data_IF_898648996287
#
_entry.id   IF_898648996287
#
_cell.length_a   1.000
_cell.length_b   1.000
_cell.length_c   1.000
_cell.angle_alpha   90.00
_cell.angle_beta   90.00
_cell.angle_gamma   90.00
#
_symmetry.space_group_name_H-M   'P 1'
#
loop_
_entity.id
_entity.type
_entity.pdbx_description
1 polymer ?
#
# COMPACT_ATOMS: atom_id res chain seq x y z
N UNK A 1 -14.77 5.50 -13.86
CA UNK A 1 -13.46 5.47 -13.82
C UNK A 1 -12.23 6.19 -13.35
N UNK A 2 -10.90 5.49 -12.72
CA UNK A 2 -10.53 6.35 -12.25
C UNK A 2 -9.09 6.23 -12.86
N UNK A 3 -8.01 6.94 -13.21
CA UNK A 3 -6.15 6.76 -13.80
C UNK A 3 -5.28 6.48 -12.77
N UNK A 4 -4.67 5.94 -11.95
CA UNK A 4 -3.57 5.76 -10.69
C UNK A 4 -2.13 6.40 -11.91
N UNK A 5 -2.13 6.61 -12.87
CA UNK A 5 -1.17 7.21 -13.32
C UNK A 5 -0.60 8.51 -13.80
N UNK A 6 -2.00 9.26 -13.37
CA UNK A 6 -2.18 10.93 -13.07
C UNK A 6 -1.94 11.26 -11.61
N UNK A 7 -1.35 10.72 -10.91
CA UNK A 7 -0.82 10.52 -9.71
C UNK A 7 1.17 10.83 -9.40
N UNK A 8 1.05 12.30 -8.86
CA UNK A 8 2.60 13.09 -8.91
C UNK A 8 2.97 11.93 -7.79
N UNK A 9 2.45 10.88 -7.26
CA UNK A 9 2.98 10.14 -6.23
C UNK A 9 3.94 9.11 -6.73
N UNK A 10 2.92 8.31 -7.53
CA UNK A 10 2.92 6.89 -8.00
C UNK A 10 4.21 6.66 -9.51
N UNK A 11 4.80 6.01 -9.22
CA UNK A 11 6.04 5.48 -10.38
C UNK A 11 5.56 5.30 -12.12
N UNK A 12 5.78 6.20 -12.88
CA UNK A 12 5.49 5.49 -14.86
C UNK A 12 6.80 5.16 -15.16
N UNK A 13 6.61 3.92 -15.65
CA UNK A 13 4.80 3.11 -16.21
C UNK A 13 4.23 2.48 -15.07
N UNK A 14 3.34 2.01 -14.51
CA UNK A 14 3.06 1.74 -13.61
C UNK A 14 3.03 0.06 -14.29
N UNK A 15 2.48 -1.06 -13.17
CA UNK A 15 2.89 -2.68 -13.97
C UNK A 15 1.57 -3.13 -13.55
N UNK A 16 0.96 -4.39 -14.08
CA UNK A 16 -0.02 -5.26 -14.25
C UNK A 16 -0.09 -5.25 -12.30
N UNK A 17 0.79 -5.46 -11.60
CA UNK A 17 0.41 -6.11 -9.83
C UNK A 17 -0.27 -4.51 -9.26
N UNK A 18 0.27 -3.49 -9.85
CA UNK A 18 0.00 -1.93 -9.13
C UNK A 18 -1.25 -1.69 -9.68
N UNK A 19 -2.06 -2.19 -10.62
CA UNK A 19 -3.05 -1.69 -11.34
C UNK A 19 -4.43 -2.98 -10.78
N UNK A 20 -3.78 -3.48 -10.17
CA UNK A 20 -4.41 -4.96 -9.32
C UNK A 20 -5.02 -4.68 -7.89
N UNK A 21 -3.91 -3.93 -6.90
CA UNK A 21 -3.65 -3.90 -5.82
C UNK A 21 -4.55 -3.20 -4.97
N UNK A 22 -5.18 -3.22 -3.96
CA UNK A 22 -6.67 -2.51 -3.32
C UNK A 22 -5.87 -0.95 -2.88
N UNK A 23 -4.50 -0.64 -2.37
CA UNK A 23 -4.29 0.32 -2.15
C UNK A 23 -3.85 1.73 -2.87
N UNK A 24 -3.61 1.08 -4.02
CA UNK A 24 -3.44 1.96 -5.35
C UNK A 24 -4.83 1.88 -5.87
N UNK A 25 -6.02 1.17 -5.81
CA UNK A 25 -7.33 1.85 -5.96
C UNK A 25 -7.50 2.78 -5.30
N UNK A 26 -7.74 2.67 -4.28
CA UNK A 26 -8.12 3.65 -2.98
C UNK A 26 -7.53 4.63 -3.07
N UNK A 27 -6.31 4.87 -3.50
CA UNK A 27 -5.52 6.28 -3.46
C UNK A 27 -5.96 6.53 -4.88
N UNK A 28 -6.24 6.14 -6.11
CA UNK A 28 -7.00 6.57 -7.23
C UNK A 28 -8.09 7.49 -6.78
N UNK A 29 -8.82 6.66 -6.09
CA UNK A 29 -10.71 7.11 -5.66
C UNK A 29 -10.34 8.36 -5.29
N UNK A 30 -9.02 8.45 -3.99
CA UNK A 30 -8.84 9.74 -2.76
C UNK A 30 -8.35 11.23 -3.98
N UNK A 31 -7.74 10.90 -5.10
CA UNK A 31 -7.66 11.46 -5.65
C UNK A 31 -7.97 12.22 -7.34
N UNK A 32 -8.50 11.29 -7.59
CA UNK A 32 -8.97 11.33 -9.24
C UNK A 32 -10.12 12.50 -9.07
N UNK A 33 -9.80 12.80 -10.18
CA UNK A 33 -10.55 14.45 -11.12
C UNK A 33 -11.41 14.19 -11.78
N UNK A 34 -11.48 13.28 -11.92
CA UNK A 34 -12.14 12.49 -13.27
C UNK A 34 -11.45 11.68 -14.64
N UNK A 35 -11.92 12.01 -15.57
CA UNK A 35 -11.38 11.15 -16.60
C UNK A 35 -11.10 12.36 -17.66
N UNK A 36 -10.28 12.18 -18.62
CA UNK A 36 -9.30 13.50 -19.36
C UNK A 36 -8.39 13.33 -19.66
N UNK A 37 -7.74 13.66 -21.10
CA UNK A 37 -6.18 13.95 -21.07
C UNK A 37 -5.09 14.78 -20.22
N UNK A 38 -6.29 15.78 -20.45
CA UNK A 38 -6.04 17.37 -19.18
C UNK A 38 -6.47 17.34 -17.75
N UNK A 39 -6.91 16.16 -17.04
CA UNK A 39 -7.81 16.12 -16.11
C UNK A 39 -6.46 15.61 -15.21
N UNK A 40 -6.04 16.57 -14.27
CA UNK A 40 -5.13 15.95 -12.78
C UNK A 40 -5.24 15.35 -11.91
N UNK A 41 -4.34 15.24 -10.73
CA UNK A 41 -4.62 14.46 -9.69
C UNK A 41 -4.81 15.43 -8.35
N UNK A 42 -5.51 15.47 -8.03
CA UNK A 42 -5.43 15.88 -6.15
C UNK A 42 -6.10 15.16 -5.16
N UNK A 43 -5.70 14.90 -3.98
CA UNK A 43 -6.28 14.05 -3.34
C UNK A 43 -6.85 15.08 -2.33
N UNK A 44 -8.24 14.36 -2.52
CA UNK A 44 -9.44 15.72 -1.37
C UNK A 44 -9.68 15.46 -0.11
N UNK A 45 -8.86 13.96 0.40
CA UNK A 45 -9.28 13.58 1.45
C UNK A 45 -7.53 13.27 1.99
N UNK A 46 -7.74 13.47 3.20
CA UNK A 46 -5.83 13.30 3.98
C UNK A 46 -6.01 12.21 4.23
N UNK A 47 -5.74 11.32 2.90
CA UNK A 47 -5.15 9.64 2.91
C UNK A 47 -3.62 9.35 2.50
N UNK A 48 -2.98 8.83 3.92
CA UNK A 48 -1.72 8.81 3.67
C UNK A 48 -1.33 8.04 2.22
N UNK A 49 -0.35 8.77 1.84
CA UNK A 49 0.35 7.86 0.51
C UNK A 49 0.89 6.90 0.69
N UNK A 50 1.64 6.62 1.87
CA UNK A 50 1.95 5.26 2.40
C UNK A 50 1.63 3.83 2.13
N UNK A 51 0.41 4.05 2.91
CA UNK A 51 -0.58 2.81 1.97
C UNK A 51 -0.37 2.26 0.97
N UNK A 52 -0.06 3.15 -0.28
CA UNK A 52 0.63 2.56 -1.43
C UNK A 52 1.59 1.47 -1.72
N UNK A 53 2.24 1.04 -0.77
CA UNK A 53 3.49 0.63 -0.55
C UNK A 53 3.00 -0.52 0.01
N UNK A 54 2.09 -0.14 0.56
CA UNK A 54 2.18 -1.56 1.83
C UNK A 54 1.77 -3.19 0.91
N UNK A 55 2.02 -3.48 -0.09
CA UNK A 55 2.29 -4.80 -0.67
C UNK A 55 2.82 -4.77 -2.58
N UNK A 56 3.48 -3.78 -2.35
CA UNK A 56 4.29 -3.34 -4.01
C UNK A 56 4.82 -2.59 -3.67
N UNK A 57 5.98 -2.26 -4.82
CA UNK A 57 6.92 -0.91 -4.81
C UNK A 57 6.55 -0.18 -6.08
N UNK A 58 5.48 1.06 -5.55
CA UNK A 58 4.82 2.07 -6.36
C UNK A 58 5.22 3.13 -6.34
N UNK A 59 5.33 3.58 -5.25
CA UNK A 59 5.61 5.15 -4.99
C UNK A 59 6.63 4.89 -5.22
N UNK A 60 7.20 6.58 -5.80
CA UNK A 60 8.41 6.63 -6.34
C UNK A 60 9.28 6.68 -5.32
N UNK A 61 10.76 6.78 -5.51
CA UNK A 61 12.21 6.53 -4.85
C UNK A 61 11.98 7.88 -3.61
N UNK A 62 11.70 9.02 -4.71
CA UNK A 62 11.56 10.46 -3.71
C UNK A 62 11.16 10.70 -2.29
N UNK A 63 10.14 9.69 -2.28
CA UNK A 63 9.38 9.91 -0.77
C UNK A 63 10.00 9.24 0.10
N UNK A 64 10.75 8.33 0.13
CA UNK A 64 11.50 7.11 0.64
C UNK A 64 10.63 6.33 1.81
N UNK A 65 10.10 6.17 1.39
CA UNK A 65 9.06 5.02 2.09
C UNK A 65 9.24 3.34 1.42
N UNK A 66 9.31 2.43 2.01
CA UNK A 66 9.81 1.00 2.19
C UNK A 66 8.96 0.20 1.34
N UNK A 67 9.40 -0.09 0.29
CA UNK A 67 8.30 -1.04 -0.49
C UNK A 67 7.98 -2.19 0.40
N UNK A 68 6.45 -2.84 -0.30
CA UNK A 68 6.35 -4.01 0.70
C UNK A 68 6.63 -3.70 1.91
N UNK A 69 6.49 -3.00 2.66
CA UNK A 69 6.48 -2.51 4.02
C UNK A 69 5.33 -3.59 5.14
N UNK A 70 4.37 -4.26 4.65
CA UNK A 70 3.37 -4.51 5.49
C UNK A 70 3.85 -6.05 6.06
N UNK A 71 4.08 -6.59 6.63
CA UNK A 71 4.12 -7.32 7.73
C UNK A 71 4.31 -7.76 9.36
N UNK A 72 3.92 -8.24 9.56
CA UNK A 72 3.97 -8.71 10.87
C UNK A 72 5.38 -8.66 11.97
N UNK A 73 5.08 -8.22 12.98
CA UNK A 73 6.28 -7.92 13.66
C UNK A 73 7.47 -9.57 13.87
N UNK A 74 8.22 -9.46 13.81
CA UNK A 74 9.15 -10.92 13.25
C UNK A 74 8.59 -11.55 12.55
N UNK A 75 7.51 -11.15 11.43
CA UNK A 75 6.84 -12.03 10.45
C UNK A 75 6.11 -13.41 11.51
N UNK A 76 5.23 -13.03 12.68
CA UNK A 76 4.57 -13.36 14.18
C UNK A 76 5.53 -14.33 14.50
N UNK A 77 6.85 -14.61 14.69
CA UNK A 77 7.20 -15.40 15.63
C UNK A 77 7.17 -14.29 17.03
N UNK A 78 7.30 -15.01 18.27
CA UNK A 78 6.72 -14.64 19.32
C UNK A 78 7.96 -15.55 20.77
N UNK A 79 9.00 -14.37 20.53
CA UNK A 79 9.65 -15.42 21.98
C UNK A 79 9.05 -15.38 23.20
N UNK A 80 9.21 -16.65 23.72
CA UNK A 80 8.76 -17.31 25.04
C UNK A 80 9.32 -16.81 25.85
N UNK A 81 8.84 -16.89 27.35
CA UNK A 81 9.65 -16.88 28.65
C UNK A 81 10.69 -17.44 28.28
N UNK A 82 10.80 -19.09 28.21
CA UNK A 82 11.82 -20.03 28.62
C UNK A 82 13.15 -19.55 26.43
N UNK A 83 12.98 -18.03 26.12
CA UNK A 83 14.01 -17.97 25.00
C UNK A 83 13.59 -18.96 23.51
N UNK A 84 12.82 -19.67 23.84
CA UNK A 84 12.12 -20.26 22.51
C UNK A 84 11.79 -19.48 21.91
N UNK A 85 11.67 -20.01 20.44
CA UNK A 85 10.20 -18.87 19.76
C UNK A 85 9.33 -19.73 18.70
N UNK A 86 7.96 -19.27 18.72
CA UNK A 86 6.95 -19.81 18.31
C UNK A 86 6.40 -19.01 17.00
N UNK A 87 5.85 -19.53 16.10
CA UNK A 87 5.25 -18.65 15.42
C UNK A 87 3.15 -18.44 15.75
N UNK A 88 3.17 -17.44 16.31
CA UNK A 88 1.78 -17.00 16.67
C UNK A 88 1.26 -16.33 15.61
N UNK A 89 0.88 -17.00 14.53
CA UNK A 89 0.31 -16.04 13.17
C UNK A 89 -1.23 -16.47 12.98
N UNK A 90 -2.01 -17.00 14.03
CA UNK A 90 -3.38 -17.40 14.09
C UNK A 90 -3.67 -16.89 15.12
N UNK A 91 -5.09 -15.93 15.45
CA UNK A 91 -5.81 -16.05 16.77
C UNK A 91 -6.24 -17.25 17.40
N UNK A 92 -6.45 -18.05 18.62
CA UNK A 92 -7.44 -18.59 18.90
C UNK A 92 -8.72 -18.05 19.17
N UNK A 93 -9.62 -18.84 18.38
CA UNK A 93 -11.32 -18.17 18.60
C UNK A 93 -11.37 -19.41 19.28
N UNK A 94 -12.47 -19.42 20.73
CA UNK A 94 -13.05 -20.08 21.16
C UNK A 94 -14.64 -19.95 20.66
N UNK A 95 -14.99 -20.90 20.17
CA UNK A 95 -16.58 -21.26 19.47
C UNK A 95 -17.61 -21.46 21.01
#
# INVERSE_FOLDING_TARGET
MIDTTKSPYVKPPGEPVSWHLLEPYLHGIAGTQGIGMFVGFKLEVNRDISLVNKQWNILKDEHCIPPLWWSEKHKGMVQQEDGCWLLQDRDEYDF
#
